data_IF_924998246659
#
_entry.id   IF_924998246659
#
_cell.length_a   1.000
_cell.length_b   1.000
_cell.length_c   1.000
_cell.angle_alpha   90.00
_cell.angle_beta   90.00
_cell.angle_gamma   90.00
#
_symmetry.space_group_name_H-M   'P 1'
#
loop_
_entity.id
_entity.type
_entity.pdbx_description
1 polymer ?
#
# COMPACT_ATOMS: atom_id res chain seq x y z
N UNK A 1 12.13 -1.39 -29.62
CA UNK A 1 11.55 -0.51 -28.90
C UNK A 1 10.26 -1.45 -28.31
N UNK A 2 9.24 -2.59 -28.91
CA UNK A 2 7.77 -2.33 -28.32
C UNK A 2 8.43 -4.21 -27.47
N UNK A 3 9.98 -4.81 -28.16
CA UNK A 3 10.21 -6.10 -27.49
C UNK A 3 11.39 -5.49 -25.95
N UNK A 4 11.53 -4.02 -25.97
CA UNK A 4 12.12 -3.93 -24.91
C UNK A 4 10.97 -3.64 -23.61
N UNK A 5 10.21 -2.85 -23.94
CA UNK A 5 8.74 -2.54 -23.06
C UNK A 5 8.49 -3.86 -22.77
N UNK A 6 7.87 -5.01 -23.71
CA UNK A 6 7.34 -6.47 -23.59
C UNK A 6 8.59 -6.75 -22.25
N UNK A 7 9.53 -7.01 -22.17
CA UNK A 7 10.72 -7.51 -21.43
C UNK A 7 10.60 -6.66 -20.10
N UNK A 8 10.67 -5.50 -20.20
CA UNK A 8 10.74 -4.54 -18.95
C UNK A 8 9.13 -4.92 -18.21
N UNK A 9 8.16 -5.15 -18.98
CA UNK A 9 6.98 -5.21 -18.47
C UNK A 9 7.01 -6.67 -18.02
N UNK A 10 7.49 -7.61 -18.24
CA UNK A 10 6.93 -8.79 -17.98
C UNK A 10 8.29 -9.17 -16.51
N UNK A 11 9.56 -8.55 -16.43
CA UNK A 11 10.50 -8.01 -15.18
C UNK A 11 9.70 -7.78 -14.33
N UNK A 12 8.52 -6.29 -14.37
CA UNK A 12 7.84 -5.99 -13.55
C UNK A 12 7.01 -7.35 -12.79
N UNK A 13 6.04 -7.70 -13.62
CA UNK A 13 5.15 -8.47 -13.24
C UNK A 13 5.64 -9.76 -12.68
N UNK A 14 7.00 -10.26 -13.15
CA UNK A 14 7.54 -11.33 -12.23
C UNK A 14 7.91 -11.14 -11.04
N UNK A 15 8.63 -9.75 -10.73
CA UNK A 15 8.94 -8.90 -9.66
C UNK A 15 8.15 -9.21 -8.44
N UNK A 16 7.24 -8.64 -9.15
CA UNK A 16 5.58 -8.28 -8.79
C UNK A 16 5.08 -9.51 -8.21
N UNK A 17 5.34 -10.88 -8.77
CA UNK A 17 4.33 -12.08 -8.36
C UNK A 17 5.38 -12.68 -7.45
N UNK A 18 6.84 -12.42 -7.47
CA UNK A 18 7.49 -12.79 -6.45
C UNK A 18 7.23 -12.20 -5.49
N UNK A 19 7.13 -10.86 -4.90
CA UNK A 19 7.19 -10.02 -3.75
C UNK A 19 5.54 -10.40 -3.29
N UNK A 20 4.51 -10.50 -4.01
CA UNK A 20 3.23 -10.95 -3.74
C UNK A 20 3.86 -12.25 -2.98
N UNK A 21 4.01 -13.02 -3.48
CA UNK A 21 4.26 -14.84 -3.07
C UNK A 21 4.69 -14.93 -1.95
N UNK A 22 6.03 -14.17 -1.39
CA UNK A 22 7.01 -14.33 -0.29
C UNK A 22 5.63 -13.90 0.81
N UNK A 23 4.94 -12.67 0.74
CA UNK A 23 4.27 -12.19 1.63
C UNK A 23 2.98 -12.92 1.67
N UNK A 24 2.33 -13.80 0.66
CA UNK A 24 0.94 -14.31 0.87
C UNK A 24 1.99 -15.71 1.84
N UNK A 25 2.99 -15.95 1.51
CA UNK A 25 3.29 -17.68 2.47
C UNK A 25 3.65 -16.84 3.78
N UNK A 26 3.97 -15.66 3.83
CA UNK A 26 4.63 -14.87 5.44
C UNK A 26 3.12 -15.21 6.15
N UNK A 27 2.10 -14.57 5.71
CA UNK A 27 0.59 -14.66 5.70
C UNK A 27 -0.05 -16.33 6.35
N UNK A 28 0.51 -17.18 4.94
CA UNK A 28 0.11 -18.52 5.90
C UNK A 28 0.50 -19.23 6.80
N UNK A 29 1.98 -19.35 6.90
CA UNK A 29 2.99 -19.40 7.32
C UNK A 29 2.69 -19.15 8.59
N UNK A 30 2.70 -17.86 9.08
CA UNK A 30 3.27 -17.39 10.27
C UNK A 30 1.90 -17.24 11.01
N UNK A 31 2.15 -16.92 12.37
CA UNK A 31 0.89 -16.61 13.50
C UNK A 31 0.61 -15.13 13.64
N UNK A 32 1.22 -14.54 13.02
CA UNK A 32 1.54 -12.71 13.62
C UNK A 32 0.85 -12.15 12.75
N UNK A 33 0.16 -12.71 11.93
CA UNK A 33 -1.01 -11.48 11.42
C UNK A 33 -0.55 -11.32 9.78
N UNK A 34 -1.18 -10.31 9.21
CA UNK A 34 -1.84 -10.20 8.10
C UNK A 34 -0.63 -9.57 6.82
N UNK A 35 0.42 -10.22 6.31
CA UNK A 35 1.45 -9.97 5.58
C UNK A 35 0.53 -9.18 4.11
N UNK A 36 -0.30 -9.88 3.59
CA UNK A 36 -0.75 -9.42 2.33
C UNK A 36 -1.87 -8.21 2.88
N UNK A 37 -1.79 -7.48 2.15
CA UNK A 37 -2.85 -6.42 2.07
C UNK A 37 -3.13 -5.72 0.95
N UNK A 38 -4.44 -5.61 0.24
CA UNK A 38 -4.72 -5.91 -1.23
C UNK A 38 -4.36 -4.69 -1.50
N UNK A 39 -3.92 -3.23 -0.91
CA UNK A 39 -3.63 -2.24 -1.40
C UNK A 39 -2.13 -2.77 -1.72
N UNK A 40 -1.60 -3.94 -1.56
CA UNK A 40 -0.27 -3.91 -1.96
C UNK A 40 0.39 -4.56 -3.37
N UNK A 41 -1.10 -4.69 -4.29
CA UNK A 41 -1.47 -5.37 -5.74
C UNK A 41 -0.72 -3.82 -6.25
N UNK A 42 -1.58 -2.63 -5.39
CA UNK A 42 -1.26 -1.40 -6.45
C UNK A 42 0.30 -0.93 -6.77
N UNK A 43 0.76 -1.30 -5.23
CA UNK A 43 2.07 -0.60 -4.60
C UNK A 43 3.04 -1.06 -5.48
N UNK A 44 2.47 -2.83 -6.19
CA UNK A 44 3.74 -3.24 -6.98
C UNK A 44 3.76 -2.48 -8.44
N UNK A 45 2.53 -1.77 -8.82
CA UNK A 45 2.82 -1.27 -10.32
C UNK A 45 2.96 -0.09 -9.66
N UNK A 46 3.27 0.76 -9.15
CA UNK A 46 4.07 2.10 -8.71
C UNK A 46 5.71 1.56 -8.64
N UNK A 47 6.02 0.67 -7.60
CA UNK A 47 7.27 0.21 -7.16
C UNK A 47 8.20 -0.37 -8.90
N UNK A 48 7.53 -1.71 -9.11
CA UNK A 48 8.33 -2.04 -9.99
C UNK A 48 7.80 -1.34 -11.85
N UNK A 49 6.36 -0.51 -12.01
CA UNK A 49 6.38 0.05 -13.52
C UNK A 49 6.79 1.33 -13.86
N UNK A 50 6.94 1.62 -12.27
CA UNK A 50 7.04 3.65 -12.11
C UNK A 50 7.68 3.77 -11.23
N UNK A 51 8.99 3.13 -11.02
CA UNK A 51 9.90 2.99 -9.99
C UNK A 51 10.53 4.86 -9.35
N UNK A 52 10.40 5.90 -10.45
CA UNK A 52 10.90 6.89 -10.64
C UNK A 52 9.67 8.02 -10.03
N UNK A 53 8.59 7.05 -9.54
CA UNK A 53 7.84 8.47 -9.86
C UNK A 53 8.06 8.66 -7.76
N UNK A 54 7.16 9.45 -7.05
CA UNK A 54 7.78 9.85 -5.82
C UNK A 54 7.09 9.17 -4.83
N UNK A 55 5.79 8.27 -5.58
CA UNK A 55 4.52 8.17 -4.39
C UNK A 55 4.92 6.69 -4.74
N UNK A 56 6.25 6.07 -5.45
CA UNK A 56 6.91 4.95 -5.09
C UNK A 56 8.29 5.05 -4.32
N UNK A 57 8.69 5.78 -3.76
CA UNK A 57 9.80 6.20 -2.71
C UNK A 57 9.50 5.20 -1.76
N UNK A 58 10.66 4.53 -1.38
CA UNK A 58 10.40 3.60 -0.18
C UNK A 58 9.66 4.76 1.52
N UNK A 59 10.35 5.70 1.49
CA UNK A 59 9.48 6.56 2.35
C UNK A 59 8.03 7.05 2.17
N UNK A 60 7.77 6.40 1.17
CA UNK A 60 5.96 7.21 1.12
C UNK A 60 5.63 6.07 1.17
N UNK A 61 6.19 5.12 0.73
CA UNK A 61 5.41 3.40 0.36
C UNK A 61 5.35 3.09 2.57
N UNK A 62 6.47 2.91 3.02
CA UNK A 62 6.66 3.11 4.11
C UNK A 62 5.09 3.57 5.10
N UNK A 63 6.00 4.94 5.20
CA UNK A 63 5.37 5.84 6.19
C UNK A 63 3.96 6.30 5.78
N UNK A 64 3.39 6.28 4.32
CA UNK A 64 2.35 6.26 4.12
C UNK A 64 1.47 4.52 4.53
N UNK A 65 1.61 3.88 4.16
CA UNK A 65 0.75 2.60 4.58
C UNK A 65 1.17 2.66 6.18
N UNK A 66 1.78 3.54 6.94
CA UNK A 66 1.77 3.36 9.13
C UNK A 66 1.30 4.55 9.04
N UNK A 67 0.86 5.64 8.53
CA UNK A 67 -0.01 6.91 8.56
C UNK A 67 -1.20 6.02 8.32
N UNK A 68 -1.89 6.16 7.93
CA UNK A 68 -3.50 5.54 6.74
C UNK A 68 -3.94 4.39 7.64
N UNK A 69 -2.77 3.26 8.29
CA UNK A 69 -2.90 2.37 9.35
C UNK A 69 -3.12 2.56 10.78
N UNK A 70 -2.32 3.77 11.17
CA UNK A 70 -2.55 4.25 12.40
C UNK A 70 -3.68 5.18 12.33
N UNK A 71 -4.19 5.48 11.64
CA UNK A 71 -5.78 6.47 11.59
C UNK A 71 -6.51 5.28 11.70
N UNK A 72 -6.45 4.42 10.42
CA UNK A 72 -7.81 3.35 10.32
C UNK A 72 -7.78 2.81 12.17
N UNK A 73 -6.55 2.34 12.55
CA UNK A 73 -7.17 1.91 14.17
C UNK A 73 -7.31 3.25 15.33
N UNK A 74 -6.70 4.17 14.85
CA UNK A 74 -7.26 5.07 16.44
C UNK A 74 -8.81 5.41 15.88
N UNK A 75 -9.28 6.03 14.37
CA UNK A 75 -10.24 6.35 14.50
C UNK A 75 -11.55 4.85 14.63
N UNK A 76 -11.25 3.70 14.32
CA UNK A 76 -11.72 2.66 14.91
C UNK A 76 -11.90 2.31 16.36
N UNK A 77 -10.86 2.58 17.01
CA UNK A 77 -10.55 2.16 18.55
C UNK A 77 -11.82 2.91 19.09
N UNK A 78 -11.17 4.71 18.60
CA UNK A 78 -11.97 5.74 19.56
C UNK A 78 -13.09 6.26 19.40
N UNK A 79 -13.34 6.22 18.28
CA UNK A 79 -14.62 6.77 17.36
C UNK A 79 -16.16 5.72 17.87
N UNK A 80 -17.09 6.07 18.27
CA UNK A 80 -18.23 4.78 18.28
C UNK A 80 -19.40 5.40 17.63
N UNK A 81 -18.88 4.83 16.43
CA UNK A 81 -20.02 5.16 15.09
C UNK A 81 -19.92 4.09 14.64
N UNK A 82 -20.87 3.71 13.15
CA UNK A 82 -20.82 2.73 12.69
C UNK A 82 -19.98 2.71 11.90
N UNK A 83 -19.52 1.50 10.67
CA UNK A 83 -18.82 1.39 10.22
C UNK A 83 -18.41 2.10 9.03
N UNK A 84 -20.41 2.37 8.17
CA UNK A 84 -20.22 2.88 7.64
C UNK A 84 -19.93 4.55 7.36
N UNK A 85 -19.84 5.15 8.28
CA UNK A 85 -19.47 6.43 8.77
C UNK A 85 -18.04 6.21 9.25
N UNK A 86 -17.73 5.48 10.00
CA UNK A 86 -15.89 5.08 10.07
C UNK A 86 -14.80 4.90 9.12
N UNK A 87 -15.69 4.29 8.36
CA UNK A 87 -14.71 4.32 6.99
C UNK A 87 -14.14 5.15 6.13
N UNK A 88 -15.16 6.08 5.84
CA UNK A 88 -15.07 7.38 5.16
C UNK A 88 -14.51 8.47 6.01
N UNK A 89 -14.80 8.57 7.39
CA UNK A 89 -13.74 9.82 8.03
C UNK A 89 -12.59 8.82 8.05
N UNK A 90 -12.24 7.87 8.09
CA UNK A 90 -10.96 7.35 8.33
C UNK A 90 -9.76 7.32 6.81
N UNK A 91 -10.57 7.17 6.06
CA UNK A 91 -9.85 7.43 4.53
C UNK A 91 -9.84 9.24 4.55
N UNK A 92 -10.41 9.72 4.59
CA UNK A 92 -10.49 11.36 4.63
C UNK A 92 -8.92 11.56 5.35
N UNK A 93 -9.17 11.23 6.93
CA UNK A 93 -8.11 11.60 7.70
C UNK A 93 -6.86 11.33 7.11
N UNK A 94 -7.03 9.72 6.50
CA UNK A 94 -5.33 9.10 6.28
C UNK A 94 -4.97 10.19 4.83
N UNK A 95 -5.80 10.19 4.03
CA UNK A 95 -5.12 11.05 2.84
C UNK A 95 -5.30 12.55 3.37
N UNK A 96 -5.57 12.81 4.16
CA UNK A 96 -4.88 14.51 5.18
C UNK A 96 -3.54 14.49 5.39
N UNK A 97 -3.70 12.91 6.30
CA UNK A 97 -2.49 13.07 7.15
C UNK A 97 -1.02 12.81 5.94
N UNK A 98 -1.59 11.81 5.33
CA UNK A 98 -0.52 11.49 3.97
C UNK A 98 0.10 12.57 3.21
N UNK A 99 -1.04 13.75 3.23
CA UNK A 99 -0.53 14.48 2.57
C UNK A 99 0.42 15.58 3.30
N UNK A 100 -0.15 15.69 4.16
CA UNK A 100 0.56 16.82 5.19
C UNK A 100 2.04 16.55 5.91
N UNK A 101 1.97 15.23 5.64
CA UNK A 101 3.30 14.85 6.32
C UNK A 101 4.34 14.52 5.01
N UNK A 102 3.89 14.50 3.67
CA UNK A 102 4.33 14.67 2.37
C UNK A 102 5.06 13.26 2.36
N UNK A 103 4.15 11.80 2.45
CA UNK A 103 4.53 10.96 2.44
C UNK A 103 3.62 9.96 1.52
N UNK A 104 2.74 10.86 1.15
CA UNK A 104 1.83 10.35 -0.04
C UNK A 104 2.28 9.10 -1.18
N UNK A 105 1.17 8.09 -0.57
CA UNK A 105 1.32 6.94 -1.56
C UNK A 105 -0.08 6.47 -1.97
N UNK A 106 -0.58 6.66 -3.05
CA UNK A 106 -2.15 6.23 -3.60
C UNK A 106 -2.09 5.16 -2.94
N UNK A 107 -1.75 3.71 -2.93
CA UNK A 107 -2.24 2.54 -2.90
C UNK A 107 -2.35 2.18 -1.32
N UNK A 108 -1.87 3.05 -0.62
CA UNK A 108 -1.79 3.02 1.30
C UNK A 108 -3.41 3.94 1.16
N UNK A 109 -3.96 5.24 0.67
CA UNK A 109 -5.40 5.77 0.77
C UNK A 109 -6.28 4.82 0.51
#
# INVERSE_FOLDING_TARGET
>A
METKKIIDNSIAGLFSAITIGVLTLLTYKTDYGLFLVASFGSTMVLLYGYPESPFAHPKNIFFGHLVTATVGVITLTFIPLPEYILIPIAVGLGVFFMIMLNVTHPPAG
#
